data_IF_993804205893
#
_entry.id   IF_993804205893
#
_cell.length_a   1.000
_cell.length_b   1.000
_cell.length_c   1.000
_cell.angle_alpha   90.00
_cell.angle_beta   90.00
_cell.angle_gamma   90.00
#
_symmetry.space_group_name_H-M   'P 1'
#
loop_
_entity.id
_entity.type
_entity.pdbx_description
1 polymer ?
#
# COMPACT_ATOMS: atom_id res chain seq x y z
N UNK A 1 -12.40 7.86 38.92
CA UNK A 1 -10.99 8.27 39.26
C UNK A 1 -10.92 9.10 38.14
N UNK A 2 -9.95 10.06 38.75
CA UNK A 2 -9.64 12.00 38.50
C UNK A 2 -8.92 11.59 36.94
N UNK A 3 -9.48 12.21 35.79
CA UNK A 3 -8.69 12.06 34.44
C UNK A 3 -6.92 11.84 34.72
N UNK A 4 -6.11 12.76 36.24
CA UNK A 4 -5.26 12.70 36.11
C UNK A 4 -4.30 11.55 36.88
N UNK A 5 -5.15 10.47 37.23
CA UNK A 5 -4.77 9.71 38.42
C UNK A 5 -4.65 8.24 36.99
N UNK A 6 -5.95 8.51 35.68
CA UNK A 6 -5.21 7.39 34.72
C UNK A 6 -4.20 8.17 33.99
N UNK A 7 -3.69 8.95 33.72
CA UNK A 7 -2.92 9.32 32.87
C UNK A 7 -1.54 9.12 33.65
N UNK A 8 -1.40 9.06 34.51
CA UNK A 8 -0.18 8.85 35.97
C UNK A 8 -0.22 7.27 35.70
N UNK A 9 -1.36 6.57 35.90
CA UNK A 9 -1.28 5.20 35.54
C UNK A 9 -0.43 4.79 34.19
N UNK A 10 -0.88 5.39 33.53
CA UNK A 10 -0.69 4.67 32.09
C UNK A 10 1.01 5.09 31.72
N UNK A 11 1.20 6.14 32.47
CA UNK A 11 2.44 6.80 32.16
C UNK A 11 3.72 5.76 32.42
N UNK A 12 3.71 5.66 33.99
CA UNK A 12 4.23 4.18 35.05
C UNK A 12 4.21 2.97 34.07
N UNK A 13 3.10 2.49 33.32
CA UNK A 13 2.73 1.35 32.42
C UNK A 13 3.86 1.32 31.65
N UNK A 14 4.19 2.43 30.96
CA UNK A 14 4.90 2.40 29.89
C UNK A 14 6.43 2.46 29.92
N UNK A 15 6.53 3.47 31.28
CA UNK A 15 8.00 3.16 31.94
C UNK A 15 8.23 1.78 32.37
N UNK A 16 7.20 1.07 32.92
CA UNK A 16 7.79 -0.31 33.32
C UNK A 16 8.04 -1.06 31.95
N UNK A 17 7.32 -0.89 30.88
CA UNK A 17 7.32 -1.43 29.58
C UNK A 17 8.51 -1.72 29.24
N UNK A 18 8.93 -0.25 29.03
CA UNK A 18 10.26 0.67 28.44
C UNK A 18 11.71 -0.12 29.48
N UNK A 19 11.43 -0.05 30.35
CA UNK A 19 12.48 -0.68 31.11
C UNK A 19 12.75 -2.46 31.28
N UNK A 20 11.78 -3.03 31.15
CA UNK A 20 11.21 -4.47 30.97
C UNK A 20 12.24 -4.69 29.51
N UNK A 21 13.28 -6.29 30.50
CA UNK A 21 13.83 -7.00 28.90
C UNK A 21 13.00 -7.99 28.43
N UNK A 22 11.83 -8.69 29.11
CA UNK A 22 11.56 -9.58 28.51
C UNK A 22 10.40 -9.19 27.98
N UNK A 23 10.20 -9.93 26.39
CA UNK A 23 9.57 -8.95 25.30
C UNK A 23 8.08 -9.26 25.41
N UNK A 24 7.81 -10.18 26.51
CA UNK A 24 6.23 -10.74 26.41
C UNK A 24 6.11 -9.50 27.45
N UNK A 25 6.44 -9.58 28.80
CA UNK A 25 6.20 -8.82 29.68
C UNK A 25 6.44 -7.37 29.18
N UNK A 26 6.83 -7.02 28.36
CA UNK A 26 6.98 -5.66 28.04
C UNK A 26 5.81 -5.26 27.21
N UNK A 27 5.17 -6.29 26.32
CA UNK A 27 4.07 -6.06 25.24
C UNK A 27 3.00 -6.16 26.54
N UNK A 28 2.74 -6.98 27.30
CA UNK A 28 1.49 -6.97 28.80
C UNK A 28 1.65 -5.65 29.27
N UNK A 29 2.54 -4.43 29.57
CA UNK A 29 2.96 -3.14 30.21
C UNK A 29 2.23 -2.21 28.79
N UNK A 30 2.46 -2.56 27.62
CA UNK A 30 1.93 -1.39 26.66
C UNK A 30 0.25 -1.95 26.16
N UNK A 31 0.57 -3.33 26.76
CA UNK A 31 -1.17 -3.56 26.57
C UNK A 31 -2.00 -2.97 27.60
N UNK A 32 -1.60 -3.02 28.89
CA UNK A 32 -1.95 -1.72 29.85
C UNK A 32 -1.91 -0.92 29.57
N UNK A 33 -1.27 -0.14 29.41
CA UNK A 33 -1.22 1.27 28.68
C UNK A 33 -2.28 1.97 27.52
N UNK A 34 -2.34 0.85 26.69
CA UNK A 34 -3.14 0.90 25.72
C UNK A 34 -4.55 0.49 26.23
N UNK A 35 -5.27 -0.05 27.15
CA UNK A 35 -6.33 -0.26 27.38
C UNK A 35 -7.27 0.91 28.33
N UNK A 36 -6.35 1.63 29.08
CA UNK A 36 -7.01 3.07 30.22
C UNK A 36 -6.54 4.03 28.85
N UNK A 37 -5.74 3.96 27.97
CA UNK A 37 -6.20 5.11 26.82
C UNK A 37 -5.50 4.51 25.70
N UNK A 38 -6.46 4.16 24.48
CA UNK A 38 -6.17 3.22 23.64
C UNK A 38 -5.19 4.65 22.26
N UNK A 39 -5.62 5.73 22.28
CA UNK A 39 -5.13 6.43 21.44
C UNK A 39 -4.02 6.72 22.37
N UNK A 40 -2.82 6.91 22.89
CA UNK A 40 -1.86 7.25 23.66
C UNK A 40 -0.69 6.74 22.57
N UNK A 41 -0.08 7.54 21.77
CA UNK A 41 0.86 8.19 20.82
C UNK A 41 1.81 7.52 21.43
N UNK A 42 2.56 7.47 22.69
CA UNK A 42 3.38 7.05 23.22
C UNK A 42 3.20 5.45 23.41
N UNK A 43 2.83 4.95 24.18
CA UNK A 43 2.31 3.27 24.07
C UNK A 43 2.11 2.36 22.64
N UNK A 44 1.42 3.27 22.12
CA UNK A 44 1.22 2.73 20.76
C UNK A 44 2.52 2.85 20.09
N UNK A 45 3.79 3.78 20.10
CA UNK A 45 4.85 3.78 19.56
C UNK A 45 6.06 2.81 20.01
N UNK A 46 5.88 2.54 21.33
CA UNK A 46 6.84 1.25 22.02
C UNK A 46 6.19 0.04 21.50
N UNK A 47 4.89 -0.04 21.56
CA UNK A 47 4.52 -1.65 21.09
C UNK A 47 4.60 -1.49 19.70
N UNK A 48 4.48 -0.74 18.97
CA UNK A 48 5.23 -1.23 17.44
C UNK A 48 6.86 -1.07 17.42
N UNK A 49 7.68 -0.49 17.90
CA UNK A 49 9.35 -0.53 18.27
C UNK A 49 9.38 -2.27 18.84
N UNK A 50 9.03 -2.81 19.73
CA UNK A 50 8.94 -3.75 20.17
C UNK A 50 8.45 -4.96 19.14
N UNK A 51 7.46 -4.65 18.50
CA UNK A 51 7.03 -5.56 17.18
C UNK A 51 8.13 -5.72 16.21
N UNK A 52 8.64 -4.81 16.00
CA UNK A 52 9.95 -4.20 15.03
C UNK A 52 11.09 -4.86 15.86
N UNK A 53 11.54 -5.14 16.52
CA UNK A 53 12.47 -5.87 17.21
C UNK A 53 12.07 -7.45 17.56
N UNK A 54 10.67 -8.24 17.43
CA UNK A 54 10.68 -9.30 17.14
C UNK A 54 10.21 -9.88 15.59
N UNK A 55 10.63 -8.61 14.73
CA UNK A 55 10.19 -9.32 13.39
C UNK A 55 8.85 -9.43 12.73
N UNK A 56 8.01 -9.10 13.70
CA UNK A 56 6.17 -9.08 13.94
C UNK A 56 6.23 -7.37 12.58
N UNK A 57 6.42 -7.07 11.64
CA UNK A 57 6.80 -5.98 10.58
C UNK A 57 5.42 -5.37 10.41
N UNK A 58 4.23 -6.76 10.20
CA UNK A 58 3.25 -5.89 9.86
C UNK A 58 2.02 -5.47 10.58
N UNK A 59 2.17 -6.09 11.96
CA UNK A 59 1.42 -5.73 13.14
C UNK A 59 1.93 -4.68 14.18
N UNK A 60 3.87 -4.03 13.75
CA UNK A 60 4.10 -3.19 13.61
C UNK A 60 3.35 -1.85 13.12
N UNK A 61 3.65 -1.76 11.73
CA UNK A 61 2.83 -1.37 9.97
C UNK A 61 1.12 -0.78 10.53
N UNK A 62 0.79 -1.49 11.76
CA UNK A 62 -0.82 -1.19 11.63
C UNK A 62 -0.42 0.07 13.01
N UNK A 63 0.12 -0.24 14.17
CA UNK A 63 0.46 0.24 15.17
C UNK A 63 0.80 1.99 14.87
N UNK A 64 1.83 1.84 13.55
CA UNK A 64 2.17 3.06 13.29
C UNK A 64 0.86 3.56 12.51
N UNK A 65 0.61 2.91 11.98
CA UNK A 65 -0.72 4.10 10.93
C UNK A 65 -2.24 4.40 12.04
N UNK A 66 -2.04 3.48 12.69
CA UNK A 66 -3.05 4.30 14.15
C UNK A 66 -3.05 5.25 14.45
N UNK A 67 -1.35 5.42 14.99
CA UNK A 67 -1.05 6.44 15.55
C UNK A 67 -1.08 8.06 14.38
N UNK A 68 -1.00 7.89 13.05
CA UNK A 68 -0.97 8.58 12.08
C UNK A 68 -2.53 9.35 12.19
N UNK A 69 -3.10 8.04 12.20
CA UNK A 69 -4.89 8.69 12.29
C UNK A 69 -5.71 8.83 12.85
N UNK A 70 -4.51 9.00 14.80
CA UNK A 70 -4.82 10.59 15.51
C UNK A 70 -5.07 11.79 15.16
N UNK A 71 -3.94 11.96 14.29
CA UNK A 71 -4.30 13.31 13.85
C UNK A 71 -3.63 14.13 14.21
N UNK A 72 -3.22 14.00 15.40
CA UNK A 72 -2.78 15.08 16.73
C UNK A 72 -1.37 14.94 16.60
N UNK A 73 -0.28 14.05 15.54
CA UNK A 73 0.98 14.46 15.95
C UNK A 73 1.99 15.21 15.02
N UNK A 74 2.46 16.12 16.02
CA UNK A 74 2.75 17.15 15.68
C UNK A 74 4.37 17.16 15.00
N UNK A 75 4.92 15.85 14.94
CA UNK A 75 6.18 15.38 13.70
C UNK A 75 5.79 13.82 13.37
N UNK A 76 4.92 14.03 12.67
CA UNK A 76 4.87 12.36 11.88
C UNK A 76 5.57 12.06 11.28
N UNK A 77 6.93 12.68 10.74
CA UNK A 77 8.01 12.18 9.99
C UNK A 77 8.98 11.53 10.68
N UNK A 78 9.13 10.68 12.41
CA UNK A 78 9.68 9.82 12.65
C UNK A 78 8.84 7.95 12.46
N UNK A 79 7.43 8.50 12.96
CA UNK A 79 6.41 7.54 11.98
C UNK A 79 6.80 7.04 10.87
N UNK A 80 6.54 7.70 9.93
CA UNK A 80 6.95 7.53 8.40
C UNK A 80 8.20 6.81 7.80
N UNK A 81 9.06 7.50 8.71
CA UNK A 81 10.73 6.98 8.88
C UNK A 81 10.65 5.07 9.44
N UNK A 82 9.89 5.07 10.22
CA UNK A 82 9.56 3.74 11.08
C UNK A 82 9.04 2.30 10.40
N UNK A 83 7.87 3.29 9.34
CA UNK A 83 6.62 2.41 8.90
C UNK A 83 7.57 2.31 7.60
N UNK A 84 8.72 2.83 7.03
CA UNK A 84 9.16 2.88 5.72
C UNK A 84 10.71 1.75 6.33
N UNK A 85 10.80 1.56 7.48
CA UNK A 85 12.16 0.42 7.52
C UNK A 85 10.96 -0.97 7.90
N UNK A 86 10.00 -1.03 8.00
CA UNK A 86 8.92 -2.21 8.23
C UNK A 86 8.82 -2.47 7.49
N UNK A 87 8.14 -1.74 5.93
CA UNK A 87 8.11 -2.04 4.83
C UNK A 87 9.58 -2.44 3.98
N UNK A 88 10.37 -2.08 3.75
CA UNK A 88 11.79 -2.37 3.59
C UNK A 88 11.79 -3.84 3.75
N UNK A 89 11.60 -4.50 4.99
CA UNK A 89 11.68 -5.56 5.74
C UNK A 89 10.67 -6.49 5.03
N UNK A 90 9.41 -6.20 4.92
CA UNK A 90 8.80 -6.77 4.17
C UNK A 90 8.93 -7.13 2.67
N UNK A 91 10.09 -6.62 2.08
CA UNK A 91 9.99 -6.95 0.57
C UNK A 91 8.59 -5.90 -0.30
N UNK A 92 8.08 -4.91 0.81
CA UNK A 92 7.11 -3.95 0.31
C UNK A 92 8.23 -2.79 -0.29
N UNK A 93 9.14 -2.77 -1.49
CA UNK A 93 9.98 -1.72 -1.50
C UNK A 93 9.26 -0.31 -1.93
N UNK A 94 8.05 -0.17 -2.72
CA UNK A 94 7.28 0.77 -2.39
C UNK A 94 6.51 1.57 -1.88
N UNK A 95 6.29 0.35 -1.73
CA UNK A 95 5.80 1.39 -0.06
C UNK A 95 6.53 1.99 0.94
N UNK A 96 7.69 1.04 1.38
CA UNK A 96 8.84 2.05 1.91
C UNK A 96 9.28 3.47 1.12
N UNK A 97 9.69 3.42 -0.26
CA UNK A 97 9.66 4.40 -0.74
C UNK A 97 8.66 5.67 -0.67
N UNK A 98 7.54 5.11 -0.97
CA UNK A 98 6.59 5.79 -0.19
C UNK A 98 6.43 6.59 0.78
N UNK A 99 6.24 6.57 1.92
CA UNK A 99 6.64 6.55 3.27
C UNK A 99 7.73 7.40 3.75
N UNK A 100 9.14 7.01 3.10
CA UNK A 100 10.44 7.92 3.45
C UNK A 100 10.14 9.15 2.49
N UNK A 101 9.72 8.94 1.52
CA UNK A 101 9.33 10.05 0.74
C UNK A 101 8.63 11.72 1.17
N UNK A 102 7.37 11.25 2.05
CA UNK A 102 6.42 11.39 3.25
C UNK A 102 7.34 12.27 4.18
N UNK A 103 8.43 11.60 4.54
CA UNK A 103 8.96 12.07 5.57
C UNK A 103 10.24 13.05 5.38
N UNK A 104 11.11 13.11 4.12
CA UNK A 104 11.71 13.56 3.16
C UNK A 104 10.58 15.30 3.05
N UNK A 105 9.84 15.06 2.58
CA UNK A 105 8.95 16.62 2.53
C UNK A 105 8.34 17.56 3.60
N UNK A 106 8.45 16.77 4.76
CA UNK A 106 8.83 17.60 5.76
C UNK A 106 10.41 17.85 6.17
N UNK A 107 11.54 16.57 6.16
CA UNK A 107 13.36 17.24 6.15
C UNK A 107 13.70 16.73 5.33
N UNK A 108 13.50 18.10 4.47
CA UNK A 108 14.36 17.19 2.63
C UNK A 108 15.80 17.02 2.71
N UNK A 109 16.51 17.85 3.99
CA UNK A 109 18.04 17.57 4.02
C UNK A 109 18.13 16.24 5.19
N UNK A 110 17.12 15.29 5.79
CA UNK A 110 17.62 14.46 6.75
C UNK A 110 18.49 13.49 6.29
N UNK A 111 19.92 13.27 6.19
CA UNK A 111 20.78 12.50 6.10
C UNK A 111 20.39 11.09 6.04
N UNK A 112 19.59 10.71 7.57
CA UNK A 112 19.30 9.37 7.47
C UNK A 112 18.42 8.76 6.46
N UNK A 113 17.07 9.72 5.97
CA UNK A 113 16.36 9.84 5.13
C UNK A 113 16.54 9.60 3.90
N UNK A 114 17.62 10.19 3.57
CA UNK A 114 18.31 10.29 2.22
C UNK A 114 18.89 8.56 1.89
N UNK A 115 19.81 8.20 2.78
CA UNK A 115 20.12 7.09 2.83
C UNK A 115 19.80 5.83 2.67
N UNK A 116 18.33 5.94 3.51
CA UNK A 116 17.50 5.08 3.29
C UNK A 116 16.97 4.90 2.42
N UNK A 117 16.73 6.15 1.38
CA UNK A 117 15.96 6.50 0.15
C UNK A 117 16.83 5.49 -0.85
N UNK A 118 17.66 5.97 -0.77
CA UNK A 118 19.01 5.64 -1.90
C UNK A 118 18.94 4.01 -1.55
N UNK A 119 19.26 3.30 -0.62
CA UNK A 119 19.06 1.98 -0.05
C UNK A 119 17.79 1.69 -1.11
N UNK A 120 16.67 1.53 -0.62
CA UNK A 120 15.93 1.32 -1.64
C UNK A 120 15.48 1.52 -2.35
N UNK A 121 16.08 2.15 -2.92
CA UNK A 121 16.07 2.41 -4.85
C UNK A 121 17.07 1.78 -5.49
N UNK A 122 17.85 1.20 -4.61
CA UNK A 122 19.08 0.36 -5.37
C UNK A 122 18.64 -0.84 -5.38
N UNK A 123 17.32 -1.32 -3.99
CA UNK A 123 17.14 -2.57 -3.68
C UNK A 123 15.81 -3.25 -5.29
N UNK A 124 15.07 -1.71 -5.44
CA UNK A 124 14.13 -1.68 -6.57
C UNK A 124 15.04 -2.02 -7.88
N UNK A 125 15.91 -1.67 -8.12
CA UNK A 125 16.56 -1.44 -9.23
C UNK A 125 17.29 -2.30 -9.30
N UNK A 126 17.81 -3.48 -8.37
CA UNK A 126 18.64 -4.74 -8.50
C UNK A 126 17.45 -5.64 -8.97
N UNK A 127 16.05 -5.39 -7.80
CA UNK A 127 15.04 -6.32 -8.25
C UNK A 127 14.53 -6.48 -9.78
N UNK A 128 15.07 -5.30 -10.19
CA UNK A 128 13.94 -5.05 -11.71
C UNK A 128 14.83 -5.58 -13.41
N UNK A 129 15.48 -6.91 -12.88
CA UNK A 129 16.21 -7.38 -13.86
C UNK A 129 15.12 -8.28 -14.07
N UNK A 130 13.79 -8.02 -14.00
CA UNK A 130 12.13 -8.68 -15.15
C UNK A 130 11.90 -7.53 -15.91
N UNK A 131 12.69 -7.39 -16.56
CA UNK A 131 12.27 -6.53 -17.57
C UNK A 131 10.65 -6.87 -18.68
N UNK A 132 9.74 -5.74 -18.27
CA UNK A 132 8.83 -6.42 -18.75
C UNK A 132 8.62 -5.88 -20.44
N UNK A 133 8.59 -6.85 -21.50
CA UNK A 133 8.87 -6.24 -22.73
C UNK A 133 8.17 -4.92 -23.21
N UNK A 134 8.87 -3.85 -23.64
CA UNK A 134 7.98 -2.42 -23.88
C UNK A 134 7.44 -2.78 -25.67
N UNK A 135 6.50 -3.66 -25.02
CA UNK A 135 5.92 -4.06 -26.69
C UNK A 135 5.34 -2.14 -27.06
N UNK A 136 6.19 -1.85 -27.74
CA UNK A 136 6.23 -0.61 -29.31
C UNK A 136 4.67 -1.25 -30.03
N UNK A 137 3.81 -0.38 -29.70
CA UNK A 137 2.33 -0.81 -30.25
C UNK A 137 2.74 -0.52 -32.13
N UNK A 138 2.78 -1.33 -32.67
CA UNK A 138 2.44 -1.21 -34.05
C UNK A 138 0.76 -0.70 -34.29
N UNK A 139 1.27 0.16 -34.91
CA UNK A 139 -0.01 0.55 -35.52
C UNK A 139 -0.57 -0.73 -36.71
N UNK A 140 -1.82 -0.79 -36.30
CA UNK A 140 -2.14 -2.13 -37.35
C UNK A 140 -3.82 -1.58 -38.16
N UNK A 141 -4.12 -1.88 -39.50
CA UNK A 141 -4.86 -1.31 -40.40
C UNK A 141 -6.34 -1.82 -39.81
N UNK A 142 -7.01 -0.63 -40.50
CA UNK A 142 -8.51 -1.04 -40.48
C UNK A 142 -9.09 -2.72 -40.72
N UNK A 143 -9.52 -3.00 -39.99
CA UNK A 143 -9.89 -4.84 -39.93
C UNK A 143 -9.27 -5.72 -39.12
N UNK A 144 -7.95 -5.19 -38.85
CA UNK A 144 -7.52 -6.64 -37.59
C UNK A 144 -8.06 -6.74 -36.61
N UNK A 145 -8.07 -8.27 -36.13
CA UNK A 145 -8.52 -8.32 -35.15
C UNK A 145 -7.46 -8.24 -34.11
N UNK A 146 -7.74 -7.99 -32.90
CA UNK A 146 -7.33 -7.70 -31.94
C UNK A 146 -7.01 -9.22 -30.74
N UNK A 147 -5.63 -9.61 -30.55
CA UNK A 147 -5.25 -10.69 -29.95
C UNK A 147 -4.16 -10.66 -28.92
N UNK A 148 -4.37 -9.30 -28.75
CA UNK A 148 -2.86 -9.19 -27.77
C UNK A 148 -3.23 -8.96 -25.98
N UNK A 149 -1.50 -9.53 -25.54
CA UNK A 149 -2.18 -9.00 -23.81
C UNK A 149 -1.92 -7.82 -23.50
N UNK A 150 -2.11 -6.74 -23.58
CA UNK A 150 -1.77 -5.80 -23.05
C UNK A 150 -3.01 -4.75 -21.89
N UNK A 151 -2.68 -5.23 -20.89
CA UNK A 151 -3.93 -5.14 -19.85
C UNK A 151 -3.46 -3.43 -19.03
N UNK A 152 -4.51 -2.84 -18.81
CA UNK A 152 -4.51 -1.86 -18.00
C UNK A 152 -3.45 -1.94 -16.57
N UNK A 153 -2.40 -0.65 -16.34
CA UNK A 153 -2.39 -0.87 -14.91
C UNK A 153 -3.32 -1.15 -13.43
N UNK A 154 -2.44 -2.16 -12.91
CA UNK A 154 -3.07 -2.85 -11.69
C UNK A 154 -3.94 -1.53 -10.85
N UNK A 155 -3.60 -0.56 -10.71
CA UNK A 155 -3.84 0.66 -10.13
C UNK A 155 -5.17 1.03 -10.57
N UNK A 156 -5.31 1.11 -12.25
CA UNK A 156 -6.35 1.88 -13.04
C UNK A 156 -7.39 0.90 -12.69
N UNK A 157 -7.20 -0.52 -12.94
CA UNK A 157 -8.40 -2.13 -12.45
C UNK A 157 -8.45 -1.50 -10.74
N UNK A 158 -8.01 -1.51 -9.78
CA UNK A 158 -8.22 -1.04 -8.82
C UNK A 158 -9.15 -0.15 -8.26
N UNK A 159 -9.03 1.06 -8.74
CA UNK A 159 -9.72 2.25 -8.87
C UNK A 159 -10.94 2.28 -9.63
N UNK A 160 -11.18 1.47 -11.08
CA UNK A 160 -12.40 0.86 -11.36
C UNK A 160 -13.18 0.16 -10.77
N UNK A 161 -12.49 -0.97 -9.77
CA UNK A 161 -13.44 -1.84 -9.24
C UNK A 161 -13.95 -1.64 -7.75
N UNK A 162 -12.83 -0.97 -6.95
CA UNK A 162 -13.09 -1.26 -5.54
C UNK A 162 -13.41 0.27 -5.15
N UNK A 163 -13.42 1.46 -5.78
CA UNK A 163 -13.61 2.65 -5.34
C UNK A 163 -14.41 3.21 -6.21
N UNK A 164 -15.78 4.20 -5.48
CA UNK A 164 -16.25 4.76 -6.45
C UNK A 164 -15.62 5.82 -7.86
N UNK A 165 -14.22 6.74 -7.50
CA UNK A 165 -13.47 7.54 -8.15
C UNK A 165 -12.13 7.40 -7.95
N UNK A 166 -11.75 7.93 -8.58
CA UNK A 166 -9.83 8.35 -9.14
C UNK A 166 -9.62 9.15 -7.40
N UNK A 167 -10.71 9.87 -6.86
CA UNK A 167 -10.51 10.48 -5.70
C UNK A 167 -10.11 9.84 -4.61
N UNK A 168 -11.66 9.14 -4.04
CA UNK A 168 -11.68 8.19 -3.48
C UNK A 168 -10.34 7.02 -3.42
N UNK A 169 -10.07 6.56 -4.45
CA UNK A 169 -9.13 5.18 -4.33
C UNK A 169 -7.56 6.40 -4.29
N UNK A 170 -7.45 7.43 -4.56
CA UNK A 170 -5.91 8.10 -3.97
C UNK A 170 -5.75 8.65 -2.12
N UNK A 171 -7.22 8.64 -1.82
CA UNK A 171 -7.56 9.00 -0.45
C UNK A 171 -7.14 8.01 0.22
N UNK A 172 -7.46 6.48 -0.52
CA UNK A 172 -7.16 5.22 0.23
C UNK A 172 -5.87 4.65 -0.17
N UNK A 173 -5.29 5.42 -1.37
CA UNK A 173 -4.35 4.72 -1.53
C UNK A 173 -2.67 4.70 -0.20
N UNK A 174 -2.34 3.72 0.34
CA UNK A 174 -1.43 3.71 0.93
C UNK A 174 -2.13 3.15 2.64
N UNK A 175 -3.49 2.77 2.70
CA UNK A 175 -3.73 2.82 4.22
C UNK A 175 -3.92 0.82 4.39
N UNK A 176 -3.32 0.28 3.32
CA UNK A 176 -3.27 -0.91 3.13
C UNK A 176 -4.11 -1.90 2.51
N UNK A 177 -5.40 -1.09 2.51
CA UNK A 177 -6.53 -1.82 2.24
C UNK A 177 -6.45 -1.67 0.28
N UNK A 178 -5.96 -0.67 0.03
CA UNK A 178 -5.91 -0.43 -1.81
C UNK A 178 -4.26 -1.65 -2.08
N UNK A 179 -3.91 -1.97 -1.25
CA UNK A 179 -2.47 -3.29 -1.45
C UNK A 179 -3.29 -4.48 -1.70
N UNK A 180 -4.23 -4.33 -0.91
CA UNK A 180 -4.67 -6.31 -0.73
C UNK A 180 -5.80 -6.09 -2.43
N UNK A 181 -6.66 -5.01 -2.10
CA UNK A 181 -7.20 -4.90 -3.56
C UNK A 181 -6.42 -4.96 -4.49
N UNK A 182 -4.98 -4.38 -4.86
CA UNK A 182 -3.85 -4.53 -6.08
C UNK A 182 -3.84 -6.23 -6.32
N UNK A 183 -3.38 -6.97 -5.06
CA UNK A 183 -2.53 -8.11 -5.16
C UNK A 183 -4.02 -8.85 -5.04
N UNK A 184 -5.38 -8.56 -5.31
CA UNK A 184 -6.15 -9.60 -5.47
C UNK A 184 -6.44 -9.23 -7.33
N UNK A 185 -5.77 -7.95 -7.76
CA UNK A 185 -6.01 -7.48 -8.89
C UNK A 185 -4.91 -8.49 -10.02
N UNK A 186 -3.73 -8.33 -9.54
CA UNK A 186 -2.70 -9.11 -10.06
C UNK A 186 -2.78 -10.36 -10.19
N UNK A 187 -3.37 -11.40 -9.41
CA UNK A 187 -3.59 -12.44 -8.99
C UNK A 187 -4.44 -12.88 -10.29
N UNK A 188 -5.75 -12.00 -10.91
CA UNK A 188 -6.97 -12.11 -11.30
C UNK A 188 -6.45 -12.12 -12.78
N UNK A 189 -5.14 -11.25 -12.94
CA UNK A 189 -4.36 -11.11 -13.95
C UNK A 189 -3.34 -12.10 -14.46
N UNK A 190 -2.47 -12.71 -13.33
CA UNK A 190 -1.94 -13.65 -13.89
C UNK A 190 -2.88 -15.01 -14.09
N UNK A 191 -3.84 -15.35 -13.87
CA UNK A 191 -4.90 -16.37 -13.84
C UNK A 191 -5.79 -16.39 -15.05
N UNK A 192 -4.98 -14.84 -15.84
CA UNK A 192 -6.33 -14.57 -17.22
C UNK A 192 -7.33 -14.17 -16.86
N UNK A 193 -8.22 -13.82 -15.76
CA UNK A 193 -9.50 -14.17 -15.61
C UNK A 193 -10.13 -12.45 -16.10
N UNK A 194 -9.39 -11.32 -16.33
CA UNK A 194 -9.81 -10.33 -16.89
C UNK A 194 -9.31 -10.23 -18.18
N UNK A 195 -10.16 -10.37 -18.92
CA UNK A 195 -10.56 -10.64 -20.63
C UNK A 195 -11.45 -9.72 -21.55
N UNK A 196 -11.52 -9.34 -22.50
CA UNK A 196 -12.19 -8.07 -23.07
C UNK A 196 -13.31 -9.00 -23.34
N UNK A 197 -13.46 -10.11 -23.21
CA UNK A 197 -15.05 -10.72 -23.35
C UNK A 197 -16.28 -10.35 -22.54
N UNK A 198 -15.29 -9.55 -21.33
CA UNK A 198 -16.15 -10.00 -19.90
C UNK A 198 -15.92 -7.98 -19.71
N UNK A 199 -15.87 -7.43 -20.47
CA UNK A 199 -15.31 -5.95 -20.72
C UNK A 199 -17.26 -5.33 -21.15
N UNK A 200 -17.12 -4.26 -20.18
CA UNK A 200 -18.40 -3.39 -20.22
C UNK A 200 -18.81 -2.82 -21.95
N UNK A 201 -17.66 -2.35 -22.87
CA UNK A 201 -17.81 -2.15 -23.80
C UNK A 201 -18.27 -3.44 -25.15
N UNK A 202 -17.85 -4.64 -24.54
CA UNK A 202 -17.76 -5.63 -25.74
C UNK A 202 -18.94 -6.07 -25.97
N UNK A 203 -19.50 -6.37 -27.38
CA UNK A 203 -21.04 -6.81 -27.55
C UNK A 203 -20.84 -7.56 -28.89
N UNK A 204 -21.10 -9.05 -28.76
CA UNK A 204 -21.36 -9.57 -30.05
C UNK A 204 -20.03 -10.01 -30.88
N UNK A 205 -18.43 -10.06 -30.19
CA UNK A 205 -17.43 -10.15 -30.69
C UNK A 205 -16.48 -9.23 -31.43
N UNK A 206 -17.26 -8.06 -30.65
CA UNK A 206 -16.91 -6.75 -31.09
C UNK A 206 -16.61 -5.66 -30.21
N UNK A 207 -15.46 -5.18 -29.77
CA UNK A 207 -15.64 -3.63 -28.93
C UNK A 207 -15.75 -2.58 -29.45
N UNK A 208 -16.94 -2.31 -28.25
CA UNK A 208 -17.65 -0.75 -28.98
C UNK A 208 -17.48 0.48 -28.33
N UNK A 209 -16.19 0.52 -27.78
CA UNK A 209 -15.58 1.67 -26.97
C UNK A 209 -16.18 3.00 -27.71
N UNK A 210 -16.59 3.88 -27.27
CA UNK A 210 -17.57 5.53 -27.93
C UNK A 210 -16.21 5.92 -28.29
N UNK A 211 -15.89 6.51 -29.17
CA UNK A 211 -14.70 7.54 -30.06
C UNK A 211 -13.93 6.35 -31.46
N UNK A 212 -14.08 4.81 -31.05
CA UNK A 212 -13.38 4.36 -31.88
C UNK A 212 -14.04 3.22 -32.89
N UNK A 213 -13.26 3.31 -33.72
CA UNK A 213 -13.89 2.29 -34.50
C UNK A 213 -13.81 0.94 -34.27
N UNK A 214 -15.34 0.16 -34.24
CA UNK A 214 -15.40 -1.88 -33.87
C UNK A 214 -14.31 -2.24 -34.25
N UNK A 215 -13.59 -2.91 -33.19
CA UNK A 215 -12.44 -4.05 -33.49
C UNK A 215 -12.66 -4.94 -32.81
N UNK A 216 -12.98 -5.96 -33.81
CA UNK A 216 -12.80 -7.92 -33.12
C UNK A 216 -11.92 -8.33 -32.78
N UNK A 217 -12.41 -9.14 -31.47
CA UNK A 217 -11.94 -8.91 -30.28
C UNK A 217 -11.17 -10.74 -29.76
N UNK A 218 -10.39 -11.04 -29.66
CA UNK A 218 -10.35 -12.63 -29.07
C UNK A 218 -11.02 -12.50 -27.54
N UNK A 219 -11.78 -14.09 -27.49
CA UNK A 219 -11.61 -14.00 -26.50
C UNK A 219 -10.79 -14.11 -24.88
N UNK A 220 -9.10 -14.51 -25.47
CA UNK A 220 -8.02 -14.52 -24.83
C UNK A 220 -7.33 -13.10 -24.12
N UNK A 221 -8.19 -12.09 -25.47
CA UNK A 221 -7.08 -11.02 -24.82
C UNK A 221 -7.81 -9.56 -24.59
N UNK A 222 -6.79 -8.48 -23.80
CA UNK A 222 -7.38 -7.83 -22.89
C UNK A 222 -6.25 -6.51 -23.40
N UNK A 223 -6.96 -5.17 -23.46
CA UNK A 223 -6.47 -3.95 -23.76
C UNK A 223 -6.43 -3.29 -22.65
N UNK A 224 -5.42 -1.87 -23.21
CA UNK A 224 -5.12 -1.05 -22.77
C UNK A 224 -6.56 -0.29 -21.66
N UNK A 225 -7.34 -0.43 -22.40
CA UNK A 225 -8.80 0.58 -22.24
C UNK A 225 -9.54 -0.47 -21.88
N UNK A 226 -9.48 -1.75 -21.45
CA UNK A 226 -10.35 -2.69 -20.06
C UNK A 226 -11.02 -1.62 -19.41
N UNK A 227 -12.29 -2.38 -19.10
CA UNK A 227 -13.21 -2.13 -18.56
C UNK A 227 -14.61 -2.75 -17.83
N UNK A 228 -13.80 -3.75 -16.45
CA UNK A 228 -14.65 -4.72 -16.27
C UNK A 228 -16.26 -4.44 -15.92
N UNK A 229 -17.13 -5.50 -16.30
CA UNK A 229 -18.57 -5.17 -15.75
C UNK A 229 -18.51 -4.96 -14.27
N UNK A 230 -19.92 -4.81 -14.31
CA UNK A 230 -20.38 -4.58 -12.82
C UNK A 230 -20.88 -5.73 -12.95
N UNK A 231 -20.89 -6.39 -12.13
CA UNK A 231 -21.43 -8.05 -12.34
C UNK A 231 -22.99 -7.26 -10.96
#
# INVERSE_FOLDING_TARGET
MAKDDVSKTVERYIASGRSEKDAGRKEHYFKMALQLQPKNVHALNNMALLFQQEHKFREAVDLYEKILSIGVVARPYPVYYNISLCLKSLGNLEGAKTYINRALAIKPDDEIFLELKEEIVDLLSSGSKESVPRITSNTTEIGAVYDEWDAPAVSTLTSQIYYADWNDYKYHRGLGETDLHEKVIRDKLEKRIYCCNSCRYFSAGTCRKKGKVGRKVLPDSICKSFFPAKH
#
